data_IF_652235583921
#
_entry.id   IF_652235583921
#
_cell.length_a   1.000
_cell.length_b   1.000
_cell.length_c   1.000
_cell.angle_alpha   90.00
_cell.angle_beta   90.00
_cell.angle_gamma   90.00
#
_symmetry.space_group_name_H-M   'P 1'
#
loop_
_entity.id
_entity.type
_entity.pdbx_description
1 polymer ?
#
# COMPACT_ATOMS: atom_id res chain seq x y z
N UNK A 1 21.48 32.35 -13.04
CA UNK A 1 21.43 32.21 -12.00
C UNK A 1 20.43 31.11 -11.69
N UNK A 2 20.45 29.84 -10.81
CA UNK A 2 19.45 28.94 -10.60
C UNK A 2 19.67 29.89 -9.15
N UNK A 3 18.44 30.13 -8.28
CA UNK A 3 17.92 30.64 -7.52
C UNK A 3 18.19 29.11 -6.51
N UNK A 4 18.56 29.21 -5.69
CA UNK A 4 19.06 28.01 -4.46
C UNK A 4 17.44 27.78 -3.91
N UNK A 5 16.65 26.60 -3.76
CA UNK A 5 15.19 26.43 -3.21
C UNK A 5 15.61 26.13 -1.96
N UNK A 6 14.35 26.60 -1.15
CA UNK A 6 14.28 26.52 0.25
C UNK A 6 13.98 25.44 0.87
N UNK A 7 14.95 24.73 1.70
CA UNK A 7 15.17 23.08 2.15
C UNK A 7 14.97 23.15 3.57
N UNK A 8 14.49 24.38 4.10
CA UNK A 8 14.50 24.69 5.17
C UNK A 8 13.22 25.53 5.71
N UNK A 9 12.22 25.28 6.98
CA UNK A 9 11.34 26.00 7.62
C UNK A 9 11.47 26.74 8.45
N UNK A 10 11.25 27.87 8.64
CA UNK A 10 11.16 28.87 9.75
C UNK A 10 10.03 28.86 10.59
N UNK A 11 9.98 29.06 11.95
CA UNK A 11 8.53 28.84 12.98
C UNK A 11 7.63 29.77 12.47
N UNK A 12 7.56 30.70 11.73
CA UNK A 12 6.48 31.70 11.21
C UNK A 12 6.18 30.77 10.07
N UNK A 13 6.91 30.14 9.12
CA UNK A 13 5.94 29.14 8.02
C UNK A 13 5.31 27.98 9.41
N UNK A 14 6.05 27.43 9.82
CA UNK A 14 5.61 26.34 10.72
C UNK A 14 4.51 26.60 11.13
N UNK A 15 3.94 27.61 11.54
CA UNK A 15 2.73 28.44 12.08
C UNK A 15 1.54 28.60 11.31
N UNK A 16 1.89 29.24 9.94
CA UNK A 16 0.96 28.97 9.16
C UNK A 16 0.50 28.01 8.44
N UNK A 17 1.61 26.74 8.88
CA UNK A 17 1.09 25.53 8.13
C UNK A 17 0.42 24.55 8.80
N UNK A 18 0.48 25.04 10.01
CA UNK A 18 -0.49 24.29 11.67
C UNK A 18 -1.70 24.82 11.58
N UNK A 19 -2.09 25.92 11.41
CA UNK A 19 -2.99 26.73 11.30
C UNK A 19 -4.02 26.54 10.39
N UNK A 20 -3.73 26.53 9.25
CA UNK A 20 -4.43 26.58 8.06
C UNK A 20 -4.69 24.92 7.67
N UNK A 21 -3.73 23.83 8.67
CA UNK A 21 -4.64 22.33 8.53
C UNK A 21 -5.36 22.49 9.67
N UNK A 22 -5.06 23.15 10.94
CA UNK A 22 -6.36 23.25 11.68
C UNK A 22 -7.63 23.92 11.34
N UNK A 23 -7.59 24.84 9.87
CA UNK A 23 -8.45 25.71 9.44
C UNK A 23 -9.48 24.33 8.69
N UNK A 24 -8.86 23.14 8.22
CA UNK A 24 -9.42 22.17 7.10
C UNK A 24 -8.65 22.48 5.88
N UNK A 25 -7.56 23.12 5.88
CA UNK A 25 -6.82 23.45 4.53
C UNK A 25 -6.15 22.32 3.83
N UNK A 26 -6.94 21.43 2.60
CA UNK A 26 -6.02 20.34 2.07
C UNK A 26 -4.46 20.93 1.92
N UNK A 27 -4.00 19.35 2.79
CA UNK A 27 -2.46 19.79 2.27
C UNK A 27 -1.59 19.98 0.93
N UNK A 28 -2.25 19.13 0.12
CA UNK A 28 -1.76 19.74 -1.02
C UNK A 28 -1.52 21.36 -1.64
N UNK A 29 -2.89 21.79 -1.11
CA UNK A 29 -2.75 23.58 -1.18
C UNK A 29 -1.37 24.32 -0.30
N UNK A 30 -1.52 23.53 0.88
CA UNK A 30 -0.45 24.52 1.29
C UNK A 30 0.90 24.60 0.76
N UNK A 31 1.31 22.82 0.19
CA UNK A 31 2.24 22.56 -1.03
C UNK A 31 2.41 23.55 -1.92
N UNK A 32 1.52 23.97 -2.47
CA UNK A 32 1.94 24.90 -3.86
C UNK A 32 1.75 25.63 -3.39
N UNK A 33 1.56 26.51 -2.17
CA UNK A 33 1.41 27.93 -1.56
C UNK A 33 3.16 27.87 -1.08
N UNK A 34 3.68 26.67 -0.91
CA UNK A 34 5.19 26.83 -0.44
C UNK A 34 6.32 26.83 -1.84
N UNK A 35 5.59 25.78 -2.70
CA UNK A 35 6.24 26.22 -3.75
C UNK A 35 6.67 27.27 -4.84
N UNK A 36 5.20 28.27 -4.45
CA UNK A 36 5.22 29.61 -5.12
C UNK A 36 6.01 30.39 -4.86
N UNK A 37 6.24 30.22 -3.77
CA UNK A 37 7.09 30.29 -2.13
C UNK A 37 8.76 30.04 -2.80
N UNK A 38 8.90 29.49 -3.61
CA UNK A 38 10.59 29.08 -3.48
C UNK A 38 10.82 28.03 -2.99
N UNK A 39 10.05 27.39 -2.01
CA UNK A 39 10.19 25.95 -1.23
C UNK A 39 10.80 25.06 -2.41
N UNK A 40 11.56 24.07 -2.06
CA UNK A 40 11.58 22.51 -2.83
C UNK A 40 10.35 21.89 -2.59
N UNK A 41 9.61 21.57 -4.06
CA UNK A 41 9.05 20.91 -3.52
C UNK A 41 8.45 19.34 -3.11
N UNK A 42 9.56 18.85 -2.85
CA UNK A 42 10.17 17.32 -2.09
C UNK A 42 9.79 17.83 -0.38
N UNK A 43 10.90 18.99 0.20
CA UNK A 43 11.23 19.64 1.20
C UNK A 43 9.23 19.83 1.95
N UNK A 44 8.77 20.81 0.66
CA UNK A 44 7.32 21.11 1.20
C UNK A 44 6.58 20.54 1.02
N UNK A 45 6.41 19.31 0.57
CA UNK A 45 5.74 18.37 0.70
C UNK A 45 6.04 17.31 1.91
N UNK A 46 6.93 16.90 2.23
CA UNK A 46 7.59 15.96 3.73
C UNK A 46 7.13 17.21 5.12
N UNK A 47 7.28 18.28 4.78
CA UNK A 47 7.23 19.43 6.34
C UNK A 47 5.60 19.69 6.01
N UNK A 48 5.05 19.89 4.91
CA UNK A 48 3.29 19.96 5.29
C UNK A 48 2.72 18.51 5.72
N UNK A 49 3.26 17.48 5.27
CA UNK A 49 2.94 16.12 5.81
C UNK A 49 3.29 15.98 6.91
N UNK A 50 4.45 16.02 7.20
CA UNK A 50 4.78 16.33 8.83
C UNK A 50 4.22 16.69 10.00
N UNK A 51 3.45 18.04 9.72
CA UNK A 51 2.48 18.90 9.87
C UNK A 51 1.03 18.50 10.10
N UNK A 52 0.71 18.08 9.28
CA UNK A 52 -0.44 17.27 9.02
C UNK A 52 -0.74 16.46 9.37
N UNK A 53 -0.25 15.14 9.80
CA UNK A 53 -0.33 14.13 11.05
C UNK A 53 0.26 15.12 12.39
N UNK A 54 0.65 15.64 12.37
CA UNK A 54 0.74 16.01 14.32
C UNK A 54 -0.14 17.19 14.49
N UNK A 55 -1.11 18.26 13.25
CA UNK A 55 -2.21 18.63 13.63
C UNK A 55 -3.30 17.65 13.76
N UNK A 56 -3.03 16.47 12.44
CA UNK A 56 -4.46 14.90 13.13
C UNK A 56 -3.91 14.49 14.43
N UNK A 57 -3.56 15.08 15.63
CA UNK A 57 -3.88 13.96 16.19
C UNK A 57 -5.23 15.06 16.25
N UNK A 58 -6.08 13.99 15.52
CA UNK A 58 -7.58 13.74 15.97
C UNK A 58 -7.64 12.93 17.31
N UNK A 59 -8.52 12.88 17.76
CA UNK A 59 -8.36 12.25 19.34
C UNK A 59 -9.01 10.64 18.27
N UNK A 60 -7.69 9.68 18.39
CA UNK A 60 -8.26 8.83 18.05
C UNK A 60 -10.08 8.28 17.80
N UNK A 61 -10.14 8.56 16.07
CA UNK A 61 -11.61 8.25 16.16
C UNK A 61 -11.54 6.55 16.05
N UNK A 62 -11.84 6.16 17.84
CA UNK A 62 -11.83 5.07 17.60
C UNK A 62 -13.16 4.18 17.13
N UNK A 63 -12.50 3.54 15.84
CA UNK A 63 -12.47 2.09 15.34
C UNK A 63 -12.92 1.20 16.36
N UNK A 64 -14.25 1.12 17.37
CA UNK A 64 -14.84 0.66 18.37
C UNK A 64 -15.03 -0.95 17.76
N UNK A 65 -13.90 -1.20 17.74
CA UNK A 65 -14.39 -2.71 18.14
C UNK A 65 -13.65 -2.65 19.48
N UNK A 66 -14.27 -3.47 20.61
CA UNK A 66 -14.27 -3.29 21.92
C UNK A 66 -13.15 -3.69 22.17
N UNK A 67 -11.91 -3.17 22.26
CA UNK A 67 -10.32 -3.83 22.53
C UNK A 67 -9.31 -2.44 22.47
N UNK A 68 -8.41 -2.25 23.26
CA UNK A 68 -7.24 -1.78 23.61
C UNK A 68 -6.53 -1.12 21.71
N UNK A 69 -4.85 -0.84 22.59
CA UNK A 69 -4.04 -0.90 21.51
C UNK A 69 -4.08 -2.27 20.47
N UNK A 70 -3.83 -2.33 19.55
CA UNK A 70 -3.43 -2.96 18.64
C UNK A 70 -1.98 -4.35 19.39
N UNK A 71 -2.65 -5.52 19.97
CA UNK A 71 -1.60 -6.81 20.36
C UNK A 71 -1.53 -7.12 19.73
N UNK A 72 0.76 -7.14 19.52
CA UNK A 72 1.22 -8.05 18.32
C UNK A 72 1.09 -9.25 19.24
N UNK A 73 1.35 -9.86 17.95
CA UNK A 73 1.37 -11.63 18.24
C UNK A 73 2.84 -12.32 17.56
N UNK A 74 2.83 -13.43 17.50
CA UNK A 74 4.22 -14.49 16.48
C UNK A 74 3.35 -13.51 15.20
N UNK A 75 4.09 -13.54 14.19
CA UNK A 75 4.34 -12.94 12.88
C UNK A 75 4.03 -13.98 11.92
N UNK A 76 3.05 -13.92 11.18
CA UNK A 76 2.83 -14.79 10.60
C UNK A 76 4.10 -15.16 9.13
N UNK A 77 4.58 -14.06 8.93
CA UNK A 77 5.77 -14.03 8.28
C UNK A 77 6.77 -14.30 9.36
N UNK A 78 6.74 -15.27 9.81
CA UNK A 78 7.98 -16.21 10.03
C UNK A 78 9.26 -16.83 9.70
N UNK A 79 9.44 -16.50 8.89
CA UNK A 79 10.61 -17.04 8.38
C UNK A 79 12.30 -16.94 9.17
N UNK A 80 13.00 -17.11 9.19
CA UNK A 80 14.26 -17.59 9.74
C UNK A 80 15.50 -16.90 9.06
N UNK A 81 15.17 -17.81 7.96
CA UNK A 81 16.39 -17.85 7.02
C UNK A 81 16.63 -16.32 6.37
N UNK A 82 17.56 -15.81 5.96
CA UNK A 82 17.39 -14.59 4.91
C UNK A 82 16.71 -14.97 3.76
N UNK A 83 16.92 -16.28 3.16
CA UNK A 83 16.46 -16.76 1.71
C UNK A 83 15.10 -17.55 2.13
N UNK A 84 13.91 -17.22 1.43
CA UNK A 84 12.44 -18.13 1.33
C UNK A 84 13.05 -19.38 0.34
N UNK A 85 12.73 -20.30 0.51
CA UNK A 85 12.81 -21.65 -0.48
C UNK A 85 11.59 -21.68 -0.65
N UNK A 86 11.20 -21.34 -1.74
CA UNK A 86 10.19 -22.11 -2.64
C UNK A 86 10.11 -22.85 -3.54
N UNK A 87 9.10 -23.91 -3.82
CA UNK A 87 8.83 -25.05 -4.57
C UNK A 87 9.46 -24.69 -6.21
N UNK A 88 9.70 -23.57 -6.62
CA UNK A 88 10.44 -23.21 -7.66
C UNK A 88 11.23 -21.61 -7.73
N UNK A 89 11.44 -21.04 -6.75
CA UNK A 89 12.40 -20.00 -6.40
C UNK A 89 12.92 -19.63 -5.13
N UNK A 90 13.88 -19.54 -4.83
CA UNK A 90 14.44 -18.26 -3.77
C UNK A 90 14.19 -16.97 -4.01
N UNK A 91 13.58 -16.81 -2.41
CA UNK A 91 13.24 -15.53 -2.36
C UNK A 91 14.15 -14.48 -1.64
N UNK A 92 14.83 -13.29 -1.45
CA UNK A 92 15.35 -12.78 -0.62
C UNK A 92 14.99 -12.05 0.10
N UNK A 93 14.79 -12.34 1.72
CA UNK A 93 14.51 -10.91 2.20
C UNK A 93 15.45 -10.26 2.67
N UNK A 94 15.32 -8.93 2.01
CA UNK A 94 16.09 -7.35 2.24
C UNK A 94 16.15 -6.96 3.35
N UNK A 95 15.09 -6.51 3.76
CA UNK A 95 15.02 -6.11 5.10
C UNK A 95 13.91 -6.18 5.75
N UNK A 96 13.16 -6.07 7.20
CA UNK A 96 12.35 -6.48 7.59
C UNK A 96 12.21 -5.33 8.96
N UNK A 97 10.43 -5.00 9.40
CA UNK A 97 10.30 -3.86 10.44
C UNK A 97 9.72 -5.24 11.09
N UNK A 98 9.66 -5.52 12.55
CA UNK A 98 9.04 -6.77 13.36
C UNK A 98 7.60 -5.87 14.02
N UNK A 99 7.70 -4.59 14.27
CA UNK A 99 6.30 -3.84 15.08
C UNK A 99 6.48 -2.98 14.08
N UNK A 100 5.24 -2.47 12.76
CA UNK A 100 4.29 -3.51 12.37
C UNK A 100 5.30 -4.52 11.75
N UNK A 101 4.90 -5.33 11.17
CA UNK A 101 5.40 -6.49 10.04
C UNK A 101 5.59 -6.48 9.03
N UNK A 102 6.38 -5.54 8.46
CA UNK A 102 6.89 -5.37 7.31
C UNK A 102 8.16 -6.32 6.84
N UNK A 103 7.97 -7.11 5.39
CA UNK A 103 9.12 -7.19 5.28
C UNK A 103 9.62 -6.71 2.88
N UNK A 104 10.91 -6.51 3.11
CA UNK A 104 11.01 -6.27 1.62
C UNK A 104 11.60 -7.38 1.05
N UNK A 105 11.28 -7.70 0.22
CA UNK A 105 11.61 -8.83 -0.76
C UNK A 105 11.98 -9.05 -2.33
N UNK A 106 13.65 -9.51 -2.40
CA UNK A 106 14.01 -9.44 -3.91
C UNK A 106 13.73 -10.75 -4.53
N UNK A 107 13.75 -11.02 -5.59
CA UNK A 107 13.41 -11.47 -6.40
C UNK A 107 12.40 -12.98 -5.97
N UNK A 108 11.33 -12.15 -6.00
CA UNK A 108 10.01 -12.78 -5.85
C UNK A 108 9.26 -13.39 -7.10
N UNK A 109 9.70 -12.54 -8.41
CA UNK A 109 9.28 -12.43 -9.76
C UNK A 109 10.75 -12.55 -10.52
N UNK A 110 10.61 -13.15 -11.52
CA UNK A 110 11.72 -13.08 -12.38
C UNK A 110 10.95 -12.08 -13.60
N UNK A 111 12.32 -11.75 -14.09
CA UNK A 111 11.58 -10.22 -15.14
C UNK A 111 10.88 -10.44 -16.20
N UNK A 112 11.28 -11.57 -16.63
CA UNK A 112 10.13 -12.15 -17.72
C UNK A 112 8.65 -12.68 -16.77
N UNK A 113 8.68 -13.20 -16.00
CA UNK A 113 7.25 -13.19 -15.20
C UNK A 113 6.62 -11.92 -14.82
N UNK A 114 7.53 -10.99 -14.59
CA UNK A 114 6.55 -9.98 -14.68
C UNK A 114 6.08 -8.82 -15.67
N UNK A 115 6.45 -9.15 -16.86
CA UNK A 115 6.44 -9.16 -18.40
C UNK A 115 5.47 -9.42 -18.49
N UNK A 116 5.28 -10.80 -18.57
CA UNK A 116 4.07 -12.04 -18.47
C UNK A 116 2.81 -11.44 -17.73
N UNK A 117 3.19 -11.40 -16.71
CA UNK A 117 1.93 -10.76 -15.97
C UNK A 117 1.32 -9.46 -16.44
N UNK A 118 2.21 -8.36 -17.27
CA UNK A 118 1.68 -7.02 -17.64
C UNK A 118 0.95 -7.57 -18.93
N UNK A 119 1.43 -8.19 -20.19
CA UNK A 119 1.04 -8.84 -21.14
C UNK A 119 -0.24 -9.45 -21.08
N UNK A 120 -0.85 -10.36 -20.25
CA UNK A 120 -1.97 -10.94 -19.86
C UNK A 120 -2.97 -9.97 -19.21
N UNK A 121 -2.26 -8.52 -18.64
CA UNK A 121 -3.48 -8.08 -17.91
C UNK A 121 -4.06 -6.56 -19.01
N UNK A 122 -3.18 -5.88 -20.34
CA UNK A 122 -3.26 -5.23 -21.65
C UNK A 122 -4.78 -5.17 -21.32
N UNK A 123 -5.04 -6.79 -22.16
CA UNK A 123 -6.35 -6.64 -22.89
C UNK A 123 -7.67 -6.72 -21.45
N UNK A 124 -7.16 -6.31 -20.60
CA UNK A 124 -8.68 -6.50 -19.50
C UNK A 124 -8.17 -5.03 -18.52
N UNK A 125 -7.25 -4.24 -18.75
CA UNK A 125 -7.36 -3.46 -18.31
C UNK A 125 -8.63 -2.43 -18.02
N UNK A 126 -8.92 -2.01 -16.61
CA UNK A 126 -9.90 -0.86 -17.00
C UNK A 126 -9.61 -0.09 -15.89
N UNK A 127 -10.75 1.38 -15.54
CA UNK A 127 -10.37 1.93 -14.76
C UNK A 127 -10.61 1.38 -13.19
N UNK A 128 -9.42 1.64 -12.31
CA UNK A 128 -9.92 0.72 -10.73
C UNK A 128 -10.77 1.32 -9.74
N UNK A 129 -11.17 0.54 -9.11
CA UNK A 129 -12.48 0.92 -8.44
C UNK A 129 -11.55 0.61 -7.04
N UNK A 130 -12.37 1.60 -5.89
CA UNK A 130 -12.84 1.41 -4.52
C UNK A 130 -13.62 0.91 -3.77
N UNK A 131 -13.60 -0.16 -2.28
CA UNK A 131 -15.15 -0.40 -2.15
C UNK A 131 -15.86 0.54 -1.19
N UNK A 132 -16.65 1.03 -1.54
CA UNK A 132 -17.52 2.27 -0.87
C UNK A 132 -18.31 1.64 0.55
N UNK A 133 -17.84 3.00 1.83
CA UNK A 133 -17.99 2.53 2.24
C UNK A 133 -19.57 2.08 3.37
N UNK A 134 -20.02 2.57 2.78
CA UNK A 134 -22.00 2.28 3.31
C UNK A 134 -22.70 1.45 2.15
N UNK A 135 -22.27 0.94 1.13
CA UNK A 135 -22.98 0.30 0.20
C UNK A 135 -21.89 -1.28 -0.02
N UNK A 136 -20.72 -0.91 0.30
CA UNK A 136 -19.88 -1.86 0.16
C UNK A 136 -19.57 -2.50 -1.96
N UNK A 137 -20.35 -1.49 -2.73
CA UNK A 137 -20.38 -1.70 -4.32
C UNK A 137 -18.62 -1.35 -4.34
N UNK A 138 -18.27 -1.54 -5.35
CA UNK A 138 -17.47 -1.11 -6.07
C UNK A 138 -17.77 0.25 -6.57
N UNK A 139 -16.78 1.53 -6.47
CA UNK A 139 -16.48 2.80 -7.56
C UNK A 139 -15.66 3.31 -7.70
N UNK A 140 -15.69 4.13 -8.59
CA UNK A 140 -14.15 5.04 -9.06
C UNK A 140 -14.26 5.99 -8.20
N UNK A 141 -13.22 6.77 -7.89
CA UNK A 141 -12.83 7.68 -7.48
C UNK A 141 -11.83 8.17 -7.90
N UNK A 142 -11.77 9.89 -7.61
CA UNK A 142 -10.58 10.74 -7.51
C UNK A 142 -9.48 10.18 -7.06
N UNK A 143 -9.35 9.72 -5.77
CA UNK A 143 -7.75 9.10 -5.00
C UNK A 143 -7.44 8.23 -5.84
N UNK A 144 -8.00 7.89 -6.38
CA UNK A 144 -6.97 6.36 -6.93
C UNK A 144 -7.32 6.76 -8.41
N UNK A 145 -6.35 7.06 -9.05
CA UNK A 145 -5.69 7.09 -10.63
C UNK A 145 -5.45 6.13 -11.48
N UNK A 146 -5.15 5.27 -11.04
CA UNK A 146 -5.01 3.60 -12.06
C UNK A 146 -5.54 3.41 -12.58
N UNK A 147 -5.48 2.01 -13.35
CA UNK A 147 -6.32 1.08 -14.04
C UNK A 147 -5.74 -0.04 -13.76
N UNK A 148 -6.55 -0.75 -13.45
CA UNK A 148 -6.49 -2.30 -12.95
C UNK A 148 -7.63 -3.54 -13.46
N UNK A 149 -6.87 -5.00 -13.26
CA UNK A 149 -7.77 -6.06 -13.73
C UNK A 149 -7.49 -7.07 -12.46
N UNK A 150 -8.25 -7.85 -12.63
CA UNK A 150 -8.05 -9.39 -11.51
C UNK A 150 -7.98 -10.12 -12.35
N UNK A 151 -6.60 -11.33 -12.47
CA UNK A 151 -6.95 -13.19 -12.09
C UNK A 151 -7.41 -13.43 -10.74
N UNK A 152 -8.27 -14.41 -11.30
CA UNK A 152 -8.94 -15.35 -10.92
C UNK A 152 -7.93 -16.10 -9.76
N UNK A 153 -7.67 -16.79 -8.66
CA UNK A 153 -6.87 -17.91 -8.32
C UNK A 153 -6.75 -19.00 -8.69
N UNK A 154 -5.86 -19.16 -9.15
CA UNK A 154 -5.32 -20.36 -10.60
C UNK A 154 -5.99 -20.05 -11.46
N UNK A 155 -6.09 -18.69 -11.55
CA UNK A 155 -7.14 -18.92 -13.88
C UNK A 155 -6.46 -19.33 -14.66
N UNK A 156 -4.87 -19.20 -14.76
CA UNK A 156 -4.00 -20.56 -15.76
C UNK A 156 -3.12 -21.22 -14.59
N UNK A 157 -1.95 -22.06 -15.58
CA UNK A 157 -0.51 -22.26 -15.15
C UNK A 157 -0.29 -21.52 -14.83
N UNK A 158 0.12 -20.27 -15.67
CA UNK A 158 0.68 -19.15 -14.82
C UNK A 158 0.82 -18.72 -13.95
N UNK A 159 -0.27 -18.30 -13.77
CA UNK A 159 -0.86 -18.15 -12.51
C UNK A 159 -0.79 -18.44 -11.08
N UNK A 160 -1.69 -19.70 -11.51
CA UNK A 160 -1.13 -20.85 -10.19
C UNK A 160 0.21 -21.48 -9.73
N UNK A 161 1.29 -21.50 -10.61
CA UNK A 161 2.46 -21.54 -10.07
C UNK A 161 2.88 -20.17 -9.31
N UNK A 162 2.20 -18.71 -9.51
CA UNK A 162 2.67 -17.69 -8.54
C UNK A 162 1.73 -17.47 -7.60
N UNK A 163 0.98 -18.00 -7.40
CA UNK A 163 -0.21 -18.40 -6.25
C UNK A 163 0.61 -19.09 -5.30
N UNK A 164 1.22 -20.02 -5.81
CA UNK A 164 1.22 -21.20 -5.03
C UNK A 164 2.83 -20.48 -4.13
N UNK A 165 3.86 -20.11 -5.13
CA UNK A 165 4.98 -19.46 -4.54
C UNK A 165 4.37 -18.09 -3.86
N UNK A 166 3.50 -16.87 -3.87
CA UNK A 166 3.09 -16.04 -2.86
C UNK A 166 2.68 -16.44 -1.44
N UNK A 167 1.63 -17.40 -1.81
CA UNK A 167 1.08 -18.11 -0.85
C UNK A 167 2.39 -19.06 0.36
N UNK A 168 2.67 -19.61 -0.27
CA UNK A 168 4.42 -20.11 0.69
C UNK A 168 4.64 -18.94 0.96
N UNK A 169 5.61 -17.82 0.23
CA UNK A 169 6.23 -16.60 0.98
C UNK A 169 5.54 -16.18 1.89
N UNK A 170 4.07 -15.74 2.13
CA UNK A 170 3.54 -14.91 2.71
C UNK A 170 2.63 -16.21 4.03
N UNK A 171 3.42 -17.27 3.84
CA UNK A 171 2.81 -18.82 5.08
C UNK A 171 1.23 -18.34 5.22
N UNK A 172 0.53 -18.57 4.41
CA UNK A 172 -0.55 -18.46 4.72
C UNK A 172 -1.49 -19.52 3.32
N UNK A 173 -2.64 -19.90 3.80
CA UNK A 173 -3.21 -21.30 2.72
C UNK A 173 -3.68 -20.43 1.34
N UNK A 174 -3.30 -21.39 0.44
CA UNK A 174 -3.01 -20.81 -0.78
C UNK A 174 -5.14 -20.61 -0.93
N UNK A 175 -6.00 -21.06 -0.77
CA UNK A 175 -7.49 -20.86 -0.97
C UNK A 175 -7.82 -19.72 -0.10
N UNK A 176 -7.22 -19.39 0.89
CA UNK A 176 -7.56 -18.00 1.21
C UNK A 176 -7.37 -16.52 0.55
N UNK A 177 -6.41 -16.46 -0.52
CA UNK A 177 -5.70 -16.01 -1.32
C UNK A 177 -7.08 -15.00 -2.23
N UNK A 178 -7.33 -13.81 -2.35
CA UNK A 178 -8.04 -13.13 -3.49
C UNK A 178 -7.10 -13.45 -4.87
N UNK A 179 -7.73 -13.05 -5.82
CA UNK A 179 -7.10 -13.00 -7.22
C UNK A 179 -6.06 -11.89 -7.17
N UNK A 180 -4.85 -12.25 -7.81
CA UNK A 180 -4.11 -11.30 -8.48
C UNK A 180 -4.46 -9.66 -8.50
N UNK A 181 -4.57 -8.86 -8.28
CA UNK A 181 -4.96 -7.44 -8.84
C UNK A 181 -3.62 -7.33 -9.64
N UNK A 182 -4.15 -6.42 -10.91
CA UNK A 182 -2.54 -5.61 -11.73
C UNK A 182 -3.26 -4.36 -11.62
N UNK A 183 -2.22 -3.48 -11.55
CA UNK A 183 -2.74 -2.13 -11.24
C UNK A 183 -1.52 -1.05 -12.04
N UNK A 184 -1.83 -0.11 -13.21
CA UNK A 184 -1.06 0.55 -13.97
C UNK A 184 -1.36 1.74 -13.43
N UNK A 185 -0.15 2.76 -13.20
CA UNK A 185 0.01 4.29 -12.62
C UNK A 185 0.79 4.51 -13.90
N UNK A 186 0.13 5.76 -14.48
CA UNK A 186 0.84 6.82 -15.49
C UNK A 186 1.50 7.92 -14.86
N UNK A 187 2.51 8.88 -14.88
CA UNK A 187 2.59 9.97 -14.50
C UNK A 187 1.72 10.86 -13.15
N UNK A 188 2.18 11.16 -12.81
CA UNK A 188 1.38 11.82 -11.69
C UNK A 188 0.17 10.51 -11.06
N UNK A 189 -0.27 9.47 -11.16
CA UNK A 189 -0.72 8.53 -10.73
C UNK A 189 0.04 8.08 -9.68
N UNK A 190 -0.94 8.07 -8.51
CA UNK A 190 -1.06 8.02 -7.11
C UNK A 190 -2.24 7.13 -6.28
N UNK A 191 -2.02 6.59 -5.28
CA UNK A 191 -2.92 6.11 -4.33
C UNK A 191 -2.91 6.73 -2.74
N UNK A 192 -3.87 7.24 -2.52
CA UNK A 192 -3.49 8.44 -1.28
C UNK A 192 -3.58 6.69 -0.07
N UNK A 193 -3.03 7.63 0.90
CA UNK A 193 -3.21 6.48 2.17
C UNK A 193 -4.20 5.88 2.75
N UNK A 194 -4.31 4.76 2.97
CA UNK A 194 -5.88 3.61 2.97
C UNK A 194 -5.11 2.88 3.75
N UNK A 195 -5.92 1.98 4.29
CA UNK A 195 -5.93 0.61 5.01
C UNK A 195 -6.67 -0.88 4.06
N UNK A 196 -5.48 -1.57 4.11
CA UNK A 196 -5.98 -2.51 3.08
C UNK A 196 -7.46 -3.48 3.71
N UNK A 197 -7.37 -3.87 5.18
CA UNK A 197 -8.20 -4.45 5.87
C UNK A 197 -9.73 -3.06 5.62
N UNK A 198 -10.96 -4.01 6.26
CA UNK A 198 -12.00 -3.53 5.95
C UNK A 198 -12.27 -2.70 7.48
N UNK A 199 -12.87 -1.65 7.68
CA UNK A 199 -13.18 -1.41 8.82
C UNK A 199 -14.27 -1.56 9.43
N UNK A 200 -14.43 -2.43 10.64
CA UNK A 200 -15.31 -3.33 11.04
C UNK A 200 -17.07 -1.77 10.98
N UNK A 201 -16.60 -0.91 11.70
CA UNK A 201 -17.49 0.02 11.77
C UNK A 201 -18.20 0.48 10.52
N UNK A 202 -18.14 0.36 9.60
CA UNK A 202 -18.27 1.20 8.16
C UNK A 202 -19.36 -0.71 7.85
N UNK A 203 -21.09 0.08 7.42
CA UNK A 203 -21.78 -0.76 6.95
C UNK A 203 -21.52 -1.31 5.82
N UNK A 204 -21.07 -1.34 4.88
CA UNK A 204 -20.04 -1.58 3.73
C UNK A 204 -19.56 -2.87 3.64
N UNK A 205 -18.72 -2.98 4.87
CA UNK A 205 -17.39 -3.94 5.05
C UNK A 205 -18.22 -5.14 5.54
N UNK A 206 -19.81 -5.45 5.80
CA UNK A 206 -19.96 -6.77 6.23
C UNK A 206 -20.14 -7.40 4.97
N UNK A 207 -20.54 -7.09 4.26
CA UNK A 207 -20.59 -7.97 2.98
C UNK A 207 -19.03 -8.40 2.77
N UNK A 208 -17.97 -7.86 2.48
CA UNK A 208 -16.67 -8.30 1.88
C UNK A 208 -16.28 -9.32 3.98
N UNK A 209 -16.51 -8.67 4.72
CA UNK A 209 -16.24 -9.80 5.83
C UNK A 209 -16.94 -11.38 5.94
N UNK A 210 -18.06 -11.34 4.79
CA UNK A 210 -18.84 -12.15 4.83
C UNK A 210 -18.34 -13.33 4.05
N UNK A 211 -17.39 -13.22 3.07
CA UNK A 211 -16.63 -13.76 1.96
C UNK A 211 -15.23 -13.61 2.70
N UNK A 212 -14.83 -14.75 3.19
CA UNK A 212 -13.86 -14.81 3.36
C UNK A 212 -12.58 -14.29 4.83
N UNK A 213 -13.65 -13.43 5.83
CA UNK A 213 -13.65 -13.06 7.12
C UNK A 213 -12.86 -11.33 6.40
N UNK A 214 -11.76 -11.43 7.15
CA UNK A 214 -11.24 -10.16 7.22
C UNK A 214 -9.95 -10.34 6.21
N UNK A 215 -9.06 -9.36 5.42
CA UNK A 215 -7.90 -9.11 5.28
C UNK A 215 -7.14 -9.46 5.96
N UNK A 216 -5.81 -10.25 6.14
CA UNK A 216 -4.73 -10.37 7.25
C UNK A 216 -3.74 -9.56 6.93
N UNK A 217 -3.19 -9.83 5.37
CA UNK A 217 -2.13 -9.56 5.26
C UNK A 217 -1.73 -8.83 3.82
N UNK A 218 -0.99 -8.74 3.19
CA UNK A 218 -0.73 -7.98 1.85
C UNK A 218 0.67 -8.15 0.89
N UNK A 219 0.44 -8.83 -0.27
CA UNK A 219 1.62 -8.29 -0.97
C UNK A 219 2.02 -7.59 -2.09
N UNK A 220 2.56 -6.14 -2.01
CA UNK A 220 2.70 -5.68 -3.28
C UNK A 220 3.75 -6.01 -4.01
N UNK A 221 3.85 -6.32 -5.45
CA UNK A 221 4.90 -6.84 -6.22
C UNK A 221 5.08 -6.03 -7.19
N UNK A 222 6.26 -5.69 -7.57
CA UNK A 222 6.71 -4.15 -8.25
C UNK A 222 7.09 -5.05 -9.76
N UNK A 223 6.29 -5.22 -10.67
CA UNK A 223 6.27 -5.64 -12.38
C UNK A 223 7.35 -4.94 -13.66
N UNK A 224 7.70 -3.44 -12.91
CA UNK A 224 8.99 -2.93 -13.72
C UNK A 224 9.59 -1.87 -12.62
N UNK A 225 10.77 -1.27 -13.24
CA UNK A 225 11.66 -0.57 -12.57
C UNK A 225 10.68 1.25 -12.92
N UNK A 226 10.50 2.08 -11.57
CA UNK A 226 10.04 3.51 -12.19
C UNK A 226 11.19 4.26 -12.37
N UNK A 227 11.03 5.32 -13.27
CA UNK A 227 12.28 6.25 -13.27
C UNK A 227 12.35 7.31 -12.18
N UNK A 228 11.41 7.50 -11.46
CA UNK A 228 11.11 8.59 -10.32
C UNK A 228 9.57 8.44 -9.83
N UNK A 229 9.84 8.51 -8.50
CA UNK A 229 8.24 8.68 -7.33
C UNK A 229 8.10 7.21 -7.67
N UNK A 230 6.36 6.85 -7.46
CA UNK A 230 5.99 5.55 -7.50
C UNK A 230 6.06 4.59 -5.91
N UNK A 231 6.68 5.21 -4.93
CA UNK A 231 7.47 4.52 -3.48
C UNK A 231 5.60 3.98 -3.43
N UNK A 232 6.04 2.87 -2.49
CA UNK A 232 4.97 2.34 -1.51
C UNK A 232 5.29 2.87 -0.49
N UNK A 233 4.51 3.73 0.11
CA UNK A 233 4.91 4.64 1.45
C UNK A 233 4.16 4.25 2.38
N UNK A 234 4.70 4.06 4.14
CA UNK A 234 4.21 3.62 5.78
C UNK A 234 4.33 5.23 6.03
N UNK A 235 3.76 6.28 5.81
CA UNK A 235 3.39 7.87 6.39
C UNK A 235 3.59 7.26 7.82
N UNK A 236 3.03 6.38 9.00
CA UNK A 236 3.75 6.59 10.24
C UNK A 236 4.26 6.02 10.61
N UNK A 237 5.23 5.47 9.61
CA UNK A 237 6.31 4.89 10.10
C UNK A 237 7.87 5.47 9.42
N UNK A 238 7.64 6.97 8.55
CA UNK A 238 8.20 6.92 7.82
C UNK A 238 9.15 6.52 6.67
N UNK A 239 8.16 5.46 6.61
CA UNK A 239 9.02 4.44 5.59
C UNK A 239 8.36 4.28 4.22
N UNK A 240 9.78 4.35 3.38
CA UNK A 240 8.98 4.27 1.56
C UNK A 240 10.11 2.95 1.37
N UNK A 241 9.23 2.61 0.62
CA UNK A 241 9.65 1.02 -0.76
C UNK A 241 10.05 1.57 -1.69
N UNK A 242 10.88 1.73 -2.40
CA UNK A 242 11.01 2.27 -4.00
C UNK A 242 10.80 0.87 -4.84
N UNK A 243 10.12 1.03 -5.91
CA UNK A 243 10.20 -0.11 -7.11
C UNK A 243 10.94 -0.61 -7.51
N UNK A 244 11.44 -1.89 -7.18
CA UNK A 244 12.58 -2.22 -8.83
C UNK A 244 12.02 -3.48 -8.92
N UNK A 245 12.09 -3.72 -10.03
CA UNK A 245 10.81 -5.12 -10.99
C UNK A 245 11.31 -6.51 -10.57
N UNK A 246 10.51 -6.92 -10.23
CA UNK A 246 10.84 -8.50 -9.76
C UNK A 246 10.85 -8.00 -8.00
N UNK A 247 10.60 -7.43 -7.30
CA UNK A 247 10.89 -7.43 -6.01
C UNK A 247 9.53 -7.11 -5.66
N UNK A 248 9.35 -7.06 -3.98
CA UNK A 248 7.92 -6.86 -3.57
C UNK A 248 8.00 -6.25 -1.98
N UNK A 249 6.75 -5.99 -1.54
CA UNK A 249 6.71 -5.71 -0.05
C UNK A 249 5.19 -6.40 0.36
N UNK A 250 5.93 -6.58 1.58
CA UNK A 250 4.96 -7.87 2.53
C UNK A 250 4.53 -7.19 3.51
N UNK A 251 3.19 -6.39 3.68
CA UNK A 251 3.06 -6.29 5.87
C UNK A 251 1.39 -7.25 5.73
N UNK A 252 1.45 -7.56 7.08
CA UNK A 252 0.33 -7.99 7.92
C UNK A 252 -0.35 -7.01 9.07
N UNK A 253 -1.83 -6.99 9.09
CA UNK A 253 -2.44 -6.04 9.97
C UNK A 253 -3.74 -6.61 10.68
N UNK A 254 -3.83 -7.74 10.85
CA UNK A 254 -4.90 -8.51 11.47
C UNK A 254 -4.44 -9.73 12.54
N UNK A 255 -4.80 -9.47 13.41
CA UNK A 255 -4.18 -10.64 14.65
C UNK A 255 -5.25 -11.86 15.13
N UNK A 256 -5.60 -12.58 15.59
CA UNK A 256 -6.32 -13.58 16.49
C UNK A 256 -7.61 -12.76 16.83
N UNK A 257 -7.53 -12.03 17.64
CA UNK A 257 -8.17 -11.14 18.49
C UNK A 257 -9.11 -10.30 17.57
N UNK A 258 -8.96 -10.40 15.96
CA UNK A 258 -9.67 -9.46 15.29
C UNK A 258 -9.40 -7.99 15.14
N UNK A 259 -8.18 -7.76 15.95
CA UNK A 259 -8.09 -6.51 16.04
C UNK A 259 -7.02 -6.22 14.78
N UNK A 260 -7.36 -4.77 14.23
CA UNK A 260 -6.30 -4.35 13.03
C UNK A 260 -5.19 -2.91 13.80
N UNK A 261 -4.39 -3.28 13.25
CA UNK A 261 -3.07 -2.46 13.11
C UNK A 261 -2.76 -1.63 12.27
N UNK A 262 -3.05 0.01 13.30
CA UNK A 262 -3.28 1.16 12.54
C UNK A 262 -1.89 1.71 11.30
N UNK A 263 -0.41 1.16 12.33
CA UNK A 263 1.09 1.55 11.88
C UNK A 263 0.90 1.01 9.78
N UNK A 264 0.09 0.54 9.59
CA UNK A 264 -0.40 -0.33 7.93
C UNK A 264 -1.17 0.34 7.30
N UNK A 265 -0.60 1.61 8.04
CA UNK A 265 -1.29 2.64 6.93
C UNK A 265 -0.23 2.74 5.68
N UNK A 266 -0.53 3.08 4.17
CA UNK A 266 -0.15 2.81 3.38
C UNK A 266 -0.69 3.28 2.17
N UNK A 267 0.35 3.90 1.26
CA UNK A 267 0.04 4.57 -0.29
C UNK A 267 0.62 4.76 -1.39
N UNK A 268 0.76 5.18 -2.28
CA UNK A 268 1.55 4.80 -3.59
C UNK A 268 1.86 6.55 -3.54
N UNK A 269 3.10 6.54 -3.51
CA UNK A 269 3.68 8.46 -3.82
C UNK A 269 3.13 8.57 -5.53
N UNK A 270 2.92 9.79 -5.73
CA UNK A 270 3.26 9.52 -7.26
C UNK A 270 3.98 9.76 -7.95
N UNK A 271 3.74 8.70 -9.38
CA UNK A 271 4.69 8.75 -10.60
C UNK A 271 5.32 10.37 -10.95
N UNK A 272 6.66 10.59 -10.55
CA UNK A 272 7.19 11.71 -11.17
C UNK A 272 7.68 11.51 -12.82
N UNK A 273 7.95 10.55 -12.85
CA UNK A 273 9.02 9.77 -14.41
C UNK A 273 8.41 8.50 -14.19
N UNK A 274 8.31 8.09 -16.06
CA UNK A 274 7.99 6.56 -16.27
C UNK A 274 6.49 6.41 -15.80
N UNK A 275 5.97 4.99 -15.47
CA UNK A 275 4.88 4.45 -15.52
C UNK A 275 5.18 3.63 -14.53
N UNK A 276 4.28 3.13 -13.52
CA UNK A 276 4.29 1.79 -12.20
C UNK A 276 3.27 1.12 -12.61
N UNK A 277 3.77 0.12 -12.44
CA UNK A 277 3.33 -1.46 -12.90
C UNK A 277 3.34 -2.50 -11.27
N UNK A 278 2.38 -2.69 -10.51
CA UNK A 278 2.08 -3.69 -9.01
C UNK A 278 1.04 -4.42 -9.56
N UNK A 279 1.27 -5.76 -9.10
CA UNK A 279 0.41 -7.00 -8.63
C UNK A 279 0.31 -6.80 -7.43
N UNK A 280 -1.10 -6.67 -6.79
CA UNK A 280 -1.13 -6.88 -5.32
C UNK A 280 -1.95 -8.24 -4.81
N UNK A 281 -1.66 -8.98 -4.06
CA UNK A 281 -1.98 -10.10 -3.27
C UNK A 281 -2.63 -9.88 -2.20
N UNK A 282 -3.77 -10.01 -2.00
CA UNK A 282 -4.70 -10.23 -0.33
C UNK A 282 -4.98 -11.42 0.15
N UNK A 283 -4.37 -11.59 1.50
CA UNK A 283 -4.51 -13.02 1.99
C UNK A 283 -5.86 -12.71 3.17
N UNK A 284 -6.84 -13.81 3.23
CA UNK A 284 -7.63 -13.55 4.08
C UNK A 284 -7.72 -14.23 5.42
N UNK A 285 -8.62 -14.32 5.98
CA UNK A 285 -8.54 -14.62 7.59
C UNK A 285 -9.28 -16.15 7.20
N UNK A 286 -10.13 -16.18 6.39
CA UNK A 286 -10.32 -18.04 5.72
C UNK A 286 -10.64 -17.98 4.22
N UNK A 287 -10.77 -19.10 3.61
CA UNK A 287 -11.11 -19.46 2.34
C UNK A 287 -12.10 -18.71 1.99
N UNK A 288 -11.50 -17.91 0.54
CA UNK A 288 -11.90 -16.86 -0.21
C UNK A 288 -12.74 -17.50 -1.08
N UNK A 289 -13.90 -16.92 -1.38
CA UNK A 289 -15.11 -17.73 -2.60
C UNK A 289 -15.95 -18.93 -2.17
#
# INVERSE_FOLDING_TARGET
MRMDRITHVSPEWQGWITDNLQRGCAPMSLVEVMVEKNFDPMFANAVVFQLSSSAQSVPAVGTTAAGGAYQYEAPRFNHVDNVIRTADRDVRIVSRIGQPVIAVLDGLLSPEECDELICQSEQKLQRSTIVDPQTGKHEVIADRSSFGTFFTLNENDFIARLDARIAAVMNWPIENGEGIQILNYKTAGEYKPHYDYFPVADPGSQMHLNNGGQRVSTMVMYLNDVASGGETIFPELGLSVTPKKGSAVYFEYTNSQEQVDPLTLHGGAPVSAGEKWIATKWMRQRRFG
#
